data_IF_511884364249
#
_entry.id   IF_511884364249
#
_cell.length_a   1.000
_cell.length_b   1.000
_cell.length_c   1.000
_cell.angle_alpha   90.00
_cell.angle_beta   90.00
_cell.angle_gamma   90.00
#
_symmetry.space_group_name_H-M   'P 1'
#
loop_
_entity.id
_entity.type
_entity.pdbx_description
1 polymer ?
#
# COMPACT_ATOMS: atom_id res chain seq x y z
N UNK A 1 -6.34 -15.39 -0.06
CA UNK A 1 -6.11 -14.15 -1.44
C UNK A 1 -6.20 -13.00 -1.74
N UNK A 2 -5.55 -12.09 -0.96
CA UNK A 2 -5.61 -10.69 -0.38
C UNK A 2 -6.32 -9.50 -1.25
N UNK A 3 -5.88 -9.72 -2.74
CA UNK A 3 -6.13 -8.75 -3.66
C UNK A 3 -7.71 -8.92 -4.18
N UNK A 4 -7.82 -10.45 -4.28
CA UNK A 4 -9.44 -10.78 -4.64
C UNK A 4 -10.57 -10.20 -3.11
N UNK A 5 -10.05 -10.39 -2.25
CA UNK A 5 -10.65 -10.00 -1.03
C UNK A 5 -10.92 -8.75 -0.90
N UNK A 6 -10.17 -7.80 -1.27
CA UNK A 6 -9.90 -6.39 -0.96
C UNK A 6 -10.71 -5.74 -1.98
N UNK A 7 -10.75 -6.24 -3.46
CA UNK A 7 -11.90 -6.00 -4.51
C UNK A 7 -13.12 -6.52 -4.01
N UNK A 8 -13.53 -7.84 -3.44
CA UNK A 8 -14.53 -7.89 -2.89
C UNK A 8 -15.19 -7.19 -1.79
N UNK A 9 -14.61 -6.56 -0.85
CA UNK A 9 -14.72 -6.14 0.05
C UNK A 9 -15.36 -4.24 -0.63
N UNK A 10 -14.39 -3.85 -1.54
CA UNK A 10 -14.79 -2.85 -1.88
C UNK A 10 -13.65 -1.74 -0.94
N UNK A 11 -13.06 -2.22 -0.67
CA UNK A 11 -11.65 -1.42 0.14
C UNK A 11 -10.44 -1.03 -1.02
N UNK A 12 -10.43 0.20 -0.98
CA UNK A 12 -9.51 0.98 -1.98
C UNK A 12 -8.53 1.31 -0.92
N UNK A 13 -7.53 0.37 -2.27
CA UNK A 13 -6.02 0.29 -2.11
C UNK A 13 -5.03 0.45 -3.42
N UNK A 14 -3.99 0.51 -3.34
CA UNK A 14 -2.57 0.34 -4.03
C UNK A 14 -1.87 -0.51 -3.93
N UNK A 15 -0.96 -1.06 -4.60
CA UNK A 15 -0.20 -1.55 -5.38
C UNK A 15 0.99 -1.02 -5.20
N UNK A 16 1.93 -0.67 -4.17
CA UNK A 16 3.58 -0.14 -4.60
C UNK A 16 4.18 -1.75 -4.94
N UNK A 17 5.86 -1.39 -5.93
CA UNK A 17 6.34 -2.15 -5.86
C UNK A 17 8.17 -1.76 -5.76
N UNK A 18 8.62 -1.35 -4.80
CA UNK A 18 9.84 -0.52 -4.57
C UNK A 18 11.08 -1.11 -5.30
N UNK A 19 11.84 -0.36 -5.47
CA UNK A 19 13.21 -0.36 -6.74
C UNK A 19 14.57 -0.25 -5.87
N UNK A 20 13.73 0.28 -4.67
CA UNK A 20 15.24 0.96 -3.65
C UNK A 20 16.11 0.44 -3.69
N UNK A 21 17.16 0.90 -4.02
CA UNK A 21 18.86 0.92 -3.72
C UNK A 21 18.80 1.39 -2.28
N UNK A 22 18.37 2.64 -1.98
CA UNK A 22 18.23 3.32 -0.14
C UNK A 22 17.93 2.59 0.93
N UNK A 23 17.53 1.60 0.52
CA UNK A 23 17.05 0.43 1.69
C UNK A 23 18.49 -0.37 1.85
N UNK A 24 19.61 -0.35 2.07
CA UNK A 24 20.98 -0.57 1.80
C UNK A 24 20.93 -1.98 3.76
N UNK A 25 19.88 -1.42 3.86
CA UNK A 25 19.99 -2.53 4.99
C UNK A 25 19.04 -4.07 4.55
N UNK A 26 18.01 -4.05 3.58
CA UNK A 26 17.16 -4.44 2.68
C UNK A 26 18.12 -5.53 1.65
N UNK A 27 19.43 -5.67 1.76
CA UNK A 27 20.66 -6.21 0.61
C UNK A 27 20.30 -7.83 0.06
N UNK A 28 19.26 -8.40 0.52
CA UNK A 28 18.94 -9.50 0.15
C UNK A 28 17.68 -9.76 -0.60
N UNK A 29 16.79 -8.83 -0.61
CA UNK A 29 15.64 -9.05 -0.98
C UNK A 29 15.01 -7.96 -2.30
N UNK A 30 15.47 -7.86 -3.33
CA UNK A 30 15.82 -7.06 -4.14
C UNK A 30 14.69 -7.01 -5.18
N UNK A 31 13.32 -6.72 -4.87
CA UNK A 31 11.66 -6.21 -5.26
C UNK A 31 10.90 -6.27 -4.05
N UNK A 32 10.31 -5.33 -3.00
CA UNK A 32 9.47 -5.58 -1.88
C UNK A 32 7.84 -5.15 -2.84
N UNK A 33 7.01 -6.29 -2.81
CA UNK A 33 5.35 -5.46 -3.17
C UNK A 33 4.68 -5.36 -1.72
N UNK A 34 3.94 -3.74 -1.99
CA UNK A 34 3.20 -3.50 -0.10
C UNK A 34 2.04 -3.16 -1.06
N UNK A 35 1.19 -3.50 -0.01
CA UNK A 35 -0.33 -3.06 -0.09
C UNK A 35 -0.74 -1.61 0.66
N UNK A 36 -1.29 -0.92 -0.16
CA UNK A 36 -1.69 0.64 1.15
C UNK A 36 -3.20 0.60 1.21
N UNK A 37 -3.13 0.78 2.21
CA UNK A 37 -4.43 0.90 2.79
C UNK A 37 -4.82 2.39 3.02
N UNK A 38 -6.30 2.80 2.97
CA UNK A 38 -6.43 3.70 4.11
C UNK A 38 -6.59 3.35 5.79
N UNK A 39 -6.18 4.27 6.64
CA UNK A 39 -5.98 3.72 8.08
C UNK A 39 -7.77 3.47 8.78
N UNK A 40 -8.31 4.32 8.41
CA UNK A 40 -10.12 4.21 8.37
C UNK A 40 -10.63 2.99 8.28
N UNK A 41 -9.75 1.84 7.04
CA UNK A 41 -10.51 0.41 7.01
C UNK A 41 -9.65 -0.59 8.19
N UNK A 42 -8.63 0.36 9.28
CA UNK A 42 -7.57 -0.80 9.83
C UNK A 42 -8.83 -2.04 10.41
N UNK A 43 -10.22 -1.79 11.08
CA UNK A 43 -10.95 -2.35 11.60
C UNK A 43 -11.46 -3.55 10.87
N UNK A 44 -11.66 -3.34 9.18
CA UNK A 44 -12.43 -4.44 8.40
C UNK A 44 -11.20 -5.13 7.90
N UNK A 45 -9.41 -4.97 8.42
CA UNK A 45 -8.25 -5.73 8.02
C UNK A 45 -7.42 -6.16 9.30
N UNK A 46 -7.54 -6.09 10.46
CA UNK A 46 -7.41 -6.59 11.67
C UNK A 46 -6.67 -7.74 11.60
N UNK A 47 -7.21 -9.18 11.04
CA UNK A 47 -6.76 -10.16 10.84
C UNK A 47 -5.97 -9.93 9.29
N UNK A 48 -5.39 -9.19 8.79
CA UNK A 48 -4.86 -9.34 7.70
C UNK A 48 -3.39 -8.90 7.96
N UNK A 49 -2.88 -8.59 8.99
CA UNK A 49 -1.26 -8.15 9.12
C UNK A 49 -1.26 -6.45 8.81
N UNK A 50 -1.96 -5.84 8.56
CA UNK A 50 -1.83 -4.65 7.95
C UNK A 50 -1.50 -3.40 9.08
N UNK A 51 -0.17 -2.87 9.43
CA UNK A 51 0.29 -2.43 10.11
C UNK A 51 0.27 -0.59 10.05
N UNK A 52 0.07 -0.26 11.17
CA UNK A 52 0.22 1.53 11.45
C UNK A 52 1.69 1.59 11.43
N UNK A 53 2.60 1.99 10.71
CA UNK A 53 4.03 1.92 10.73
C UNK A 53 4.35 3.11 11.76
N UNK A 54 3.69 3.10 12.80
CA UNK A 54 3.80 4.38 13.84
C UNK A 54 4.48 3.37 15.05
N UNK A 55 4.71 2.00 14.69
CA UNK A 55 4.74 1.46 16.37
C UNK A 55 5.97 0.86 16.82
N UNK A 56 7.18 1.63 15.90
CA UNK A 56 8.74 1.57 16.34
C UNK A 56 9.18 2.60 16.65
N UNK A 57 9.37 2.80 17.85
CA UNK A 57 10.04 3.89 18.54
C UNK A 57 11.59 3.99 17.49
N UNK A 58 12.19 2.95 16.88
CA UNK A 58 13.07 3.19 15.67
C UNK A 58 13.21 2.97 14.22
N UNK A 59 12.15 2.85 13.47
CA UNK A 59 11.56 3.73 12.17
C UNK A 59 11.97 4.78 11.94
N UNK A 60 13.04 5.13 11.09
CA UNK A 60 13.62 6.46 11.03
C UNK A 60 12.09 6.88 10.16
N UNK A 61 11.57 8.00 10.39
CA UNK A 61 10.47 8.99 10.04
C UNK A 61 10.57 9.48 8.18
N UNK A 62 11.64 8.71 7.85
CA UNK A 62 11.03 8.88 6.34
C UNK A 62 11.33 7.62 5.31
N UNK A 63 11.17 6.58 6.34
CA UNK A 63 10.47 4.99 6.23
C UNK A 63 9.11 5.03 6.68
N UNK A 64 8.60 5.87 7.51
CA UNK A 64 7.38 5.73 7.78
C UNK A 64 6.10 6.56 6.76
N UNK A 65 4.99 5.45 6.74
CA UNK A 65 3.73 5.88 5.59
C UNK A 65 3.02 7.30 6.40
N UNK A 66 2.77 8.19 5.53
CA UNK A 66 1.84 9.19 5.84
C UNK A 66 0.89 8.91 6.47
N UNK A 67 0.50 9.61 7.67
CA UNK A 67 -0.33 9.79 8.71
C UNK A 67 -1.75 9.74 7.54
N UNK A 68 -2.57 8.22 8.21
CA UNK A 68 -3.89 7.75 7.58
C UNK A 68 -3.65 6.82 6.58
N UNK A 69 -2.62 6.20 6.64
CA UNK A 69 -1.92 4.90 5.57
C UNK A 69 -1.49 3.87 6.48
N UNK A 70 -1.59 2.63 6.06
CA UNK A 70 -1.31 1.80 6.57
C UNK A 70 -0.75 1.10 5.62
N UNK A 71 0.00 -0.19 5.60
CA UNK A 71 0.63 -1.28 4.62
C UNK A 71 0.92 -2.42 5.26
N UNK A 72 1.40 -3.16 4.43
CA UNK A 72 1.82 -4.74 4.91
C UNK A 72 2.48 -5.40 3.09
N UNK A 73 3.58 -5.47 3.36
CA UNK A 73 4.49 -6.66 2.40
C UNK A 73 3.33 -7.51 1.72
N UNK A 74 3.92 -7.91 0.69
CA UNK A 74 3.03 -8.70 0.33
C UNK A 74 3.71 -10.60 -0.26
N UNK A 75 3.19 -11.49 0.34
CA UNK A 75 3.97 -13.01 0.08
C UNK A 75 3.99 -13.28 -1.72
N UNK A 76 4.52 -14.23 -2.14
CA UNK A 76 5.43 -14.39 -3.35
C UNK A 76 3.72 -14.93 -4.00
N UNK A 77 2.87 -15.47 -3.36
CA UNK A 77 1.38 -15.74 -3.63
C UNK A 77 0.49 -15.14 -3.74
N UNK A 78 0.75 -13.69 -3.13
CA UNK A 78 0.16 -12.66 -2.73
C UNK A 78 0.26 -11.55 -4.58
N UNK A 79 1.34 -11.85 -4.55
CA UNK A 79 2.47 -11.17 -5.54
C UNK A 79 1.89 -12.22 -7.21
N UNK A 80 1.97 -13.61 -6.88
CA UNK A 80 1.69 -14.15 -8.38
C UNK A 80 -0.01 -13.47 -8.71
N UNK A 81 -0.97 -13.63 -7.24
CA UNK A 81 -2.25 -12.75 -7.69
C UNK A 81 -2.61 -11.65 -7.86
N UNK A 82 -1.78 -10.89 -7.72
CA UNK A 82 -1.56 -9.65 -7.88
C UNK A 82 -1.50 -9.08 -9.62
N UNK A 83 -0.38 -10.50 -9.97
CA UNK A 83 0.39 -10.48 -11.31
C UNK A 83 -0.63 -10.70 -12.69
N UNK A 84 -1.87 -11.65 -12.03
CA UNK A 84 -3.08 -12.19 -12.33
C UNK A 84 -4.00 -11.52 -12.72
N UNK A 85 -4.13 -10.00 -11.88
CA UNK A 85 -5.27 -9.26 -11.75
C UNK A 85 -4.22 -8.08 -12.57
N UNK A 86 -3.35 -8.01 -12.53
CA UNK A 86 -3.25 -6.44 -12.48
C UNK A 86 -3.38 -5.59 -14.05
N UNK A 87 -3.78 -6.30 -15.29
CA UNK A 87 -4.20 -5.80 -16.39
C UNK A 87 -5.89 -5.71 -16.55
N UNK A 88 -6.48 -6.28 -16.09
CA UNK A 88 -7.93 -6.39 -15.58
C UNK A 88 -8.41 -5.12 -14.79
N UNK A 89 -7.45 -4.88 -13.26
CA UNK A 89 -8.49 -4.21 -12.62
C UNK A 89 -7.17 -2.94 -12.34
N UNK A 90 -6.00 -3.02 -12.49
CA UNK A 90 -5.25 -1.55 -11.91
C UNK A 90 -4.82 -0.99 -13.51
N UNK A 91 -4.60 0.29 -12.74
CA UNK A 91 -3.42 1.31 -13.72
C UNK A 91 -2.51 1.34 -12.90
N UNK A 92 -1.54 1.48 -13.83
CA UNK A 92 -0.14 2.22 -12.96
C UNK A 92 -0.06 3.61 -13.40
N UNK A 93 0.47 4.75 -11.90
CA UNK A 93 -0.31 5.84 -11.97
C UNK A 93 1.07 6.80 -11.16
N UNK A 94 2.15 5.77 -10.93
CA UNK A 94 3.36 6.37 -10.85
C UNK A 94 4.01 5.08 -11.16
N UNK A 95 5.56 5.36 -12.26
CA UNK A 95 6.37 5.02 -11.96
C UNK A 95 8.29 5.66 -12.03
N UNK A 96 8.71 5.39 -11.30
CA UNK A 96 10.19 5.95 -11.08
C UNK A 96 11.25 5.12 -10.63
N UNK A 97 12.76 5.39 -10.44
CA UNK A 97 13.92 4.88 -10.55
C UNK A 97 13.34 4.02 -9.01
N UNK A 98 13.10 4.75 -8.02
CA UNK A 98 12.85 4.12 -6.42
C UNK A 98 11.37 3.20 -6.16
N UNK A 99 10.26 3.02 -7.53
CA UNK A 99 9.28 1.75 -7.41
C UNK A 99 8.31 2.64 -8.85
N UNK A 100 7.20 2.02 -8.34
CA UNK A 100 5.94 1.82 -9.09
C UNK A 100 4.74 1.88 -8.32
N UNK A 101 3.91 2.54 -8.62
CA UNK A 101 2.43 1.97 -7.94
C UNK A 101 1.47 2.25 -8.99
N UNK A 102 0.24 1.23 -8.36
CA UNK A 102 -0.87 0.43 -9.21
C UNK A 102 -1.92 0.61 -8.68
N UNK A 103 -2.89 1.14 -8.88
CA UNK A 103 -4.35 2.06 -8.46
C UNK A 103 -5.22 1.31 -8.88
N UNK A 104 -6.13 0.76 -8.44
CA UNK A 104 -7.68 0.23 -9.14
C UNK A 104 -8.55 1.51 -9.99
N UNK A 105 -8.61 1.04 -11.24
CA UNK A 105 -8.88 1.31 -12.52
C UNK A 105 -10.34 2.46 -11.61
N UNK A 106 -10.67 1.60 -11.25
CA UNK A 106 -12.33 2.28 -10.50
C UNK A 106 -12.27 3.65 -9.23
N UNK A 107 -11.34 3.05 -8.24
CA UNK A 107 -10.65 4.43 -6.89
C UNK A 107 -9.53 4.04 -6.79
N UNK A 108 -9.63 5.69 -7.14
CA UNK A 108 -7.17 6.04 -6.80
C UNK A 108 -7.72 6.24 -5.47
N UNK A 109 -7.11 5.53 -4.83
CA UNK A 109 -6.51 5.81 -3.29
C UNK A 109 -5.67 7.22 -3.01
N UNK A 110 -4.99 7.67 -3.44
CA UNK A 110 -4.59 9.02 -3.73
C UNK A 110 -5.68 10.22 -3.50
N UNK A 111 -6.55 9.82 -4.61
CA UNK A 111 -7.97 10.88 -4.16
C UNK A 111 -8.75 10.78 -3.38
N UNK A 112 -8.84 9.78 -2.39
CA UNK A 112 -9.62 9.38 -0.90
C UNK A 112 -8.68 9.92 -0.06
N UNK A 113 -7.25 9.37 -0.13
CA UNK A 113 -6.73 10.55 0.89
C UNK A 113 -6.19 11.39 1.07
N UNK A 114 -6.52 12.53 -0.24
CA UNK A 114 -6.75 13.45 -0.21
C UNK A 114 -7.94 14.06 0.59
N UNK A 115 -9.00 13.46 -0.02
CA UNK A 115 -10.13 13.68 0.58
C UNK A 115 -10.40 13.69 2.10
N UNK A 116 -10.04 12.60 2.39
CA UNK A 116 -10.08 11.97 3.99
C UNK A 116 -8.90 12.71 4.74
N UNK A 117 -7.98 13.56 4.33
CA UNK A 117 -7.28 14.93 5.05
C UNK A 117 -7.29 15.86 4.79
N UNK A 118 -8.48 16.50 3.70
CA UNK A 118 -9.38 17.96 4.15
C UNK A 118 -10.82 17.54 4.85
N UNK A 119 -11.01 16.84 5.37
CA UNK A 119 -12.05 16.94 6.10
C UNK A 119 -12.09 16.51 7.76
N UNK A 120 -10.22 16.49 7.74
CA UNK A 120 -9.89 17.23 9.48
C UNK A 120 -9.60 18.73 9.74
N UNK A 121 -10.03 19.11 10.10
CA UNK A 121 -10.66 20.41 10.96
C UNK A 121 -9.06 20.52 11.43
N UNK A 122 -8.30 21.32 10.81
CA UNK A 122 -7.22 21.74 11.68
C UNK A 122 -7.77 22.28 13.14
N UNK A 123 -7.49 21.82 14.10
CA UNK A 123 -7.18 22.46 15.42
C UNK A 123 -6.20 22.73 15.72
#
# INVERSE_FOLDING_TARGET
>A
MIIKKLIRTGICFSVMKSYSYLTKAKYYQNTEYEILVLSEDLRTLQDDDFRLNNDEAETPKLWSNPNGIISRTMTTKEISEFRMMKDDYFTEVFNTVDGIVFELKTRSLKTLFKKSNRKKPTG
#
